data_IF_105211632736
#
_entry.id   IF_105211632736
#
_cell.length_a   1.000
_cell.length_b   1.000
_cell.length_c   1.000
_cell.angle_alpha   90.00
_cell.angle_beta   90.00
_cell.angle_gamma   90.00
#
_symmetry.space_group_name_H-M   'P 1'
#
loop_
_entity.id
_entity.type
_entity.pdbx_description
1 polymer ?
#
# COMPACT_ATOMS: atom_id res chain seq x y z
N UNK A 1 -11.17 11.88 -7.18
CA UNK A 1 -11.19 12.73 -5.93
C UNK A 1 -11.50 13.89 -6.23
N UNK A 2 -11.66 14.94 -5.15
CA UNK A 2 -12.87 15.96 -5.28
C UNK A 2 -11.41 17.51 -4.16
N UNK A 3 -11.70 18.60 -5.10
CA UNK A 3 -10.82 19.63 -4.67
C UNK A 3 -11.79 20.13 -4.42
N UNK A 4 -11.62 20.92 -3.31
CA UNK A 4 -12.55 21.86 -2.48
C UNK A 4 -12.00 23.20 -2.20
N UNK A 5 -12.35 24.48 -2.86
CA UNK A 5 -12.07 25.63 -2.41
C UNK A 5 -12.95 26.35 -1.04
N UNK A 6 -11.99 26.96 -0.28
CA UNK A 6 -12.37 27.15 0.70
C UNK A 6 -12.44 29.03 1.01
N UNK A 7 -13.43 29.42 1.88
CA UNK A 7 -13.43 31.68 1.40
C UNK A 7 -12.29 31.94 1.76
N UNK A 8 -11.61 31.36 2.84
CA UNK A 8 -9.93 32.71 2.34
C UNK A 8 -9.19 32.22 1.74
N UNK A 9 -9.49 31.61 0.57
CA UNK A 9 -9.05 30.70 -0.38
C UNK A 9 -8.10 29.75 -0.26
N UNK A 10 -7.88 28.86 0.86
CA UNK A 10 -7.24 27.71 0.92
C UNK A 10 -7.84 26.30 -0.04
N UNK A 11 -7.27 25.47 -0.05
CA UNK A 11 -7.55 24.27 -0.83
C UNK A 11 -7.91 23.29 0.03
N UNK A 12 -8.33 22.30 -0.34
CA UNK A 12 -8.18 20.82 0.73
C UNK A 12 -8.67 19.69 -0.66
N UNK A 13 -7.63 18.55 -1.13
CA UNK A 13 -8.05 17.66 -1.85
C UNK A 13 -8.61 16.52 -0.96
N UNK A 14 -9.50 16.08 -1.50
CA UNK A 14 -9.96 14.60 -0.68
C UNK A 14 -9.29 13.24 -2.14
N UNK A 15 -9.12 12.74 -0.94
CA UNK A 15 -8.89 11.61 -1.54
C UNK A 15 -9.79 10.17 -1.32
N UNK A 16 -10.29 9.14 -1.99
CA UNK A 16 -11.22 8.08 -1.05
C UNK A 16 -10.53 7.01 -1.89
N UNK A 17 -9.59 6.17 -1.48
CA UNK A 17 -9.29 4.98 -2.13
C UNK A 17 -10.20 3.34 -1.46
N UNK A 18 -10.90 2.87 -1.30
CA UNK A 18 -11.15 1.55 -0.74
C UNK A 18 -10.38 0.80 -0.51
N UNK A 19 -10.23 0.16 0.89
CA UNK A 19 -9.03 -0.27 1.80
C UNK A 19 -8.45 -1.68 0.57
N UNK A 20 -9.42 -2.42 0.30
CA UNK A 20 -8.94 -3.62 -0.58
C UNK A 20 -7.86 -3.13 -1.84
N UNK A 21 -7.59 -2.25 -1.71
CA UNK A 21 -7.08 -1.67 -3.26
C UNK A 21 -5.20 -0.57 -2.46
N UNK A 22 -5.86 -0.08 -1.32
CA UNK A 22 -4.71 0.38 -0.52
C UNK A 22 -4.69 -0.22 1.17
N UNK A 23 -3.19 0.19 1.23
CA UNK A 23 -2.60 -0.23 3.04
C UNK A 23 -2.27 1.43 3.30
N UNK A 24 -1.82 1.74 4.94
CA UNK A 24 -0.96 2.24 5.42
C UNK A 24 0.04 2.49 4.42
N UNK A 25 0.84 1.47 4.12
CA UNK A 25 2.20 1.60 3.28
C UNK A 25 1.93 2.24 1.85
N UNK A 26 0.65 1.75 1.31
CA UNK A 26 0.52 2.03 -0.28
C UNK A 26 0.21 3.86 0.42
N UNK A 27 -0.17 4.12 1.14
CA UNK A 27 -0.40 5.72 1.01
C UNK A 27 0.74 6.80 0.96
N UNK A 28 1.98 6.30 1.67
CA UNK A 28 2.69 6.85 1.69
C UNK A 28 3.61 7.17 0.20
N UNK A 29 3.36 6.06 -0.72
CA UNK A 29 3.86 5.99 -2.12
C UNK A 29 2.76 6.76 -2.77
N UNK A 30 1.77 6.66 -2.74
CA UNK A 30 0.72 7.82 -3.50
C UNK A 30 0.92 9.02 -3.38
N UNK A 31 1.36 9.55 -2.07
CA UNK A 31 0.99 10.72 -1.64
C UNK A 31 2.35 11.61 -2.02
N UNK A 32 3.82 10.37 -1.93
CA UNK A 32 4.88 10.74 -2.55
C UNK A 32 5.21 11.14 -4.18
N UNK A 33 3.90 10.37 -4.83
CA UNK A 33 3.88 10.55 -6.32
C UNK A 33 3.42 11.32 -6.75
N UNK A 34 2.47 11.59 -6.10
CA UNK A 34 1.37 12.71 -6.17
C UNK A 34 2.12 13.94 -6.28
N UNK A 35 2.87 14.35 -4.99
CA UNK A 35 3.34 15.98 -4.35
C UNK A 35 4.87 15.44 -6.14
N UNK A 36 5.29 14.67 -5.99
CA UNK A 36 6.03 14.82 -7.18
C UNK A 36 5.92 15.57 -8.40
N UNK A 37 4.42 14.49 -9.11
CA UNK A 37 3.70 14.98 -10.24
C UNK A 37 3.32 16.31 -10.25
N UNK A 38 3.15 16.90 -9.37
CA UNK A 38 2.73 17.80 -8.90
C UNK A 38 3.51 19.30 -8.89
N UNK A 39 4.39 19.04 -8.51
CA UNK A 39 6.12 20.10 -8.51
C UNK A 39 6.57 20.02 -9.69
N UNK A 40 7.12 18.47 -10.29
CA UNK A 40 7.46 18.68 -12.13
C UNK A 40 6.19 19.84 -13.07
N UNK A 41 4.56 19.52 -12.65
CA UNK A 41 3.78 20.12 -13.86
C UNK A 41 3.89 21.53 -13.24
N UNK A 42 4.10 21.92 -11.88
CA UNK A 42 3.75 23.64 -11.58
C UNK A 42 4.71 24.40 -12.27
N UNK A 43 6.01 23.48 -12.13
CA UNK A 43 7.18 24.00 -12.71
C UNK A 43 7.17 23.80 -14.71
N UNK A 44 6.30 23.47 -15.05
CA UNK A 44 6.26 23.19 -16.62
C UNK A 44 7.45 22.04 -17.11
N UNK A 45 7.74 21.09 -15.81
CA UNK A 45 8.46 20.04 -15.90
C UNK A 45 8.11 18.38 -16.37
N UNK A 46 8.36 17.66 -17.52
CA UNK A 46 8.34 16.20 -17.18
C UNK A 46 7.62 15.61 -15.89
N UNK A 47 6.79 14.59 -15.77
CA UNK A 47 6.55 14.23 -14.83
C UNK A 47 7.49 12.90 -15.19
N UNK A 48 8.02 12.84 -13.97
CA UNK A 48 9.31 10.91 -14.08
C UNK A 48 9.13 10.68 -12.74
N UNK A 49 8.16 9.36 -12.45
CA UNK A 49 7.91 8.49 -11.31
C UNK A 49 8.95 7.22 -11.30
N UNK A 50 9.35 6.93 -10.49
CA UNK A 50 10.19 5.64 -9.79
C UNK A 50 9.05 4.82 -10.81
N UNK A 51 10.64 3.71 -11.61
CA UNK A 51 9.82 2.48 -11.51
C UNK A 51 9.16 1.52 -10.90
N UNK A 52 7.75 1.28 -11.56
CA UNK A 52 6.82 0.67 -11.39
C UNK A 52 7.50 -0.94 -10.61
N UNK A 53 7.29 -1.45 -9.14
CA UNK A 53 7.78 -2.69 -8.25
C UNK A 53 6.97 -3.77 -9.07
N UNK A 54 6.75 -4.62 -8.13
CA UNK A 54 6.18 -5.68 -8.47
C UNK A 54 3.97 -5.84 -8.43
N UNK A 55 3.91 -5.61 -9.68
CA UNK A 55 2.52 -5.79 -9.57
C UNK A 55 1.41 -6.56 -8.74
N UNK A 56 0.34 -5.80 -7.89
CA UNK A 56 -0.19 -7.06 -7.23
C UNK A 56 -1.03 -8.14 -7.75
N UNK A 57 -1.26 -8.25 -9.07
CA UNK A 57 -1.07 -9.26 -9.80
C UNK A 57 -0.48 -10.64 -9.82
N UNK A 58 1.15 -10.61 -9.87
CA UNK A 58 2.73 -10.80 -9.76
C UNK A 58 2.23 -11.61 -8.12
N UNK A 59 2.54 -10.66 -7.18
CA UNK A 59 2.64 -10.98 -6.06
C UNK A 59 0.93 -11.87 -5.61
N UNK A 60 0.31 -11.61 -6.01
CA UNK A 60 -0.97 -12.28 -5.72
C UNK A 60 -0.89 -14.10 -6.25
N UNK A 61 -0.39 -13.85 -7.48
CA UNK A 61 -0.11 -15.96 -8.20
C UNK A 61 1.13 -15.89 -7.11
N UNK A 62 2.45 -14.94 -6.47
CA UNK A 62 3.43 -16.10 -5.63
C UNK A 62 2.72 -16.37 -4.74
N UNK A 63 1.67 -15.25 -3.94
CA UNK A 63 0.86 -16.04 -2.77
C UNK A 63 0.45 -16.88 -2.64
N UNK A 64 -0.35 -17.58 -3.82
CA UNK A 64 -1.16 -18.65 -4.11
C UNK A 64 -0.05 -20.00 -4.11
N UNK A 65 1.05 -19.44 -4.67
CA UNK A 65 2.02 -20.71 -4.81
C UNK A 65 2.91 -20.57 -3.60
N UNK A 66 2.93 -19.57 -2.89
CA UNK A 66 3.52 -19.60 -1.18
C UNK A 66 2.59 -20.51 0.16
N UNK A 67 1.01 -20.21 -0.15
CA UNK A 67 0.47 -20.81 0.42
C UNK A 67 0.17 -22.18 0.40
N UNK A 68 0.25 -22.98 -0.41
CA UNK A 68 0.99 -24.06 -0.96
C UNK A 68 2.20 -24.90 -0.60
N UNK A 69 2.97 -24.14 -0.41
CA UNK A 69 4.82 -24.51 -0.08
C UNK A 69 4.97 -25.50 1.41
N UNK A 70 6.04 -25.77 1.22
CA UNK A 70 6.03 -26.52 2.44
C UNK A 70 6.90 -25.77 3.69
N UNK A 71 7.21 -24.63 3.04
CA UNK A 71 7.38 -23.08 4.43
C UNK A 71 6.20 -23.17 5.23
N UNK A 72 5.08 -22.49 4.78
CA UNK A 72 3.87 -22.01 5.30
C UNK A 72 3.65 -23.36 5.67
N UNK A 73 3.81 -24.67 5.41
CA UNK A 73 3.42 -25.81 6.14
C UNK A 73 4.01 -25.92 7.34
N UNK A 74 5.55 -25.48 7.37
CA UNK A 74 6.35 -25.86 8.57
C UNK A 74 5.69 -24.72 9.77
N UNK A 75 5.50 -23.62 9.45
CA UNK A 75 5.05 -22.37 10.15
C UNK A 75 3.50 -23.04 11.07
N UNK A 76 2.91 -23.65 10.47
CA UNK A 76 1.36 -24.52 10.68
C UNK A 76 1.44 -24.62 12.40
N UNK A 77 2.28 -25.39 12.84
CA UNK A 77 2.45 -26.47 14.01
C UNK A 77 2.58 -24.84 15.03
N UNK A 78 3.02 -24.05 14.81
CA UNK A 78 4.32 -22.54 15.97
C UNK A 78 2.87 -21.87 15.72
N UNK A 79 1.72 -21.68 14.84
CA UNK A 79 0.81 -20.91 14.39
C UNK A 79 -0.74 -21.50 15.09
N UNK A 80 -0.26 -22.83 15.76
CA UNK A 80 -1.53 -23.54 15.98
C UNK A 80 -1.17 -23.39 18.03
N UNK A 81 0.08 -23.93 17.93
CA UNK A 81 0.18 -23.55 19.46
C UNK A 81 0.40 -22.02 19.84
N UNK A 82 0.18 -20.89 19.09
CA UNK A 82 0.02 -19.38 19.72
C UNK A 82 -1.26 -19.26 19.57
N UNK A 83 -2.01 -19.65 18.55
CA UNK A 83 -3.84 -19.71 19.08
C UNK A 83 -4.24 -20.33 20.83
N UNK A 84 -3.51 -21.43 21.11
CA UNK A 84 -3.70 -22.26 22.44
C UNK A 84 -3.31 -21.45 23.62
N UNK A 85 -2.60 -20.56 23.06
CA UNK A 85 -1.71 -19.74 24.57
C UNK A 85 -0.60 -20.08 24.73
N UNK A 86 0.04 -21.32 24.44
CA UNK A 86 1.11 -22.61 24.72
C UNK A 86 2.38 -21.21 24.57
N UNK A 87 1.86 -20.29 23.31
CA UNK A 87 3.16 -19.13 23.40
C UNK A 87 2.82 -17.83 23.62
N UNK A 88 2.58 -17.99 25.19
CA UNK A 88 2.81 -15.97 25.89
C UNK A 88 3.96 -15.35 25.75
N UNK A 89 3.84 -14.38 24.77
CA UNK A 89 5.29 -13.69 25.03
C UNK A 89 4.97 -13.01 26.27
N UNK A 90 6.10 -12.36 27.10
CA UNK A 90 6.52 -12.05 28.03
C UNK A 90 5.82 -10.61 28.19
#
# INVERSE_FOLDING_TARGET
AVLVNLPHGEQRLLLVIHHLAVDGVSWRVLLEDLQQAYVALTKGQPVALAAKTTSLKRWAEQLQQYATGAVLTAERDYWLRALQGDDQPL
#
